data_IF_920715248270
#
_entry.id   IF_920715248270
#
_cell.length_a   1.000
_cell.length_b   1.000
_cell.length_c   1.000
_cell.angle_alpha   90.00
_cell.angle_beta   90.00
_cell.angle_gamma   90.00
#
_symmetry.space_group_name_H-M   'P 1'
#
loop_
_entity.id
_entity.type
_entity.pdbx_description
1 polymer ?
#
# COMPACT_ATOMS: atom_id res chain seq x y z
N UNK A 1 -6.34 -1.06 -6.98
CA UNK A 1 -7.19 -0.22 -7.29
C UNK A 1 -7.63 0.06 -8.70
N UNK A 2 -8.15 0.47 -9.27
CA UNK A 2 -8.19 0.81 -10.94
C UNK A 2 -8.87 2.44 -10.62
N UNK A 3 -7.96 3.20 -11.65
CA UNK A 3 -8.75 4.33 -12.09
C UNK A 3 -7.64 4.93 -13.28
N UNK A 4 -8.53 5.76 -14.36
CA UNK A 4 -7.70 6.85 -15.27
C UNK A 4 -6.70 7.74 -14.58
N UNK A 5 -5.71 8.05 -15.24
CA UNK A 5 -5.11 8.61 -14.84
C UNK A 5 -4.76 10.32 -16.12
N UNK A 6 -4.67 11.00 -15.79
CA UNK A 6 -4.17 12.28 -16.58
C UNK A 6 -3.36 13.29 -16.13
N UNK A 7 -2.14 13.18 -15.74
CA UNK A 7 -1.07 14.15 -14.95
C UNK A 7 -0.24 14.71 -15.75
N UNK A 8 0.36 16.08 -15.21
CA UNK A 8 0.92 16.82 -16.09
C UNK A 8 2.10 17.84 -15.14
N UNK A 9 3.14 17.33 -14.65
CA UNK A 9 4.30 17.69 -14.38
C UNK A 9 5.77 18.35 -15.08
N UNK A 10 6.16 19.27 -14.74
CA UNK A 10 7.56 19.97 -15.11
C UNK A 10 8.30 19.19 -14.38
N UNK A 11 10.11 19.20 -15.04
CA UNK A 11 10.81 18.75 -14.81
C UNK A 11 12.37 19.29 -15.19
N UNK A 12 12.53 20.45 -14.25
CA UNK A 12 14.02 21.00 -14.76
C UNK A 12 15.25 20.72 -14.60
N UNK A 13 15.30 20.58 -15.93
CA UNK A 13 16.81 19.79 -16.35
C UNK A 13 18.11 21.37 -16.26
N UNK A 14 19.48 21.14 -16.48
CA UNK A 14 20.10 21.84 -16.77
C UNK A 14 20.31 22.48 -18.42
N UNK A 15 19.82 22.13 -19.35
CA UNK A 15 18.80 22.29 -20.90
C UNK A 15 17.55 22.95 -21.10
N UNK A 16 16.98 23.09 -19.69
CA UNK A 16 16.11 23.64 -19.83
C UNK A 16 14.44 22.75 -19.12
N UNK A 17 13.42 23.34 -19.05
CA UNK A 17 12.33 22.78 -18.55
C UNK A 17 11.44 21.25 -19.38
N UNK A 18 11.25 20.55 -18.70
CA UNK A 18 10.75 19.28 -19.45
C UNK A 18 9.07 19.24 -19.11
N UNK A 19 8.09 19.12 -19.72
CA UNK A 19 6.85 19.44 -19.15
C UNK A 19 6.50 18.33 -20.17
N UNK A 20 6.02 17.23 -19.09
CA UNK A 20 5.71 15.56 -19.23
C UNK A 20 3.83 15.91 -18.90
N UNK A 21 3.33 15.58 -19.75
CA UNK A 21 1.86 14.73 -19.50
C UNK A 21 1.92 13.40 -19.93
N UNK A 22 1.18 12.53 -19.09
CA UNK A 22 0.86 11.39 -18.61
C UNK A 22 -0.44 10.98 -18.65
N UNK A 23 -0.85 10.20 -19.61
CA UNK A 23 -2.52 9.44 -19.80
C UNK A 23 -2.41 8.30 -19.80
N UNK A 24 -3.19 7.51 -18.95
CA UNK A 24 -3.75 6.05 -19.44
C UNK A 24 -4.88 5.77 -18.96
N UNK A 25 -5.67 4.64 -19.50
CA UNK A 25 -7.12 4.40 -19.85
C UNK A 25 -7.19 4.40 -18.22
N UNK A 26 -6.29 3.08 -17.77
CA UNK A 26 -6.83 2.22 -16.67
C UNK A 26 -5.39 2.09 -15.88
N UNK A 27 -5.34 2.24 -14.47
CA UNK A 27 -3.97 2.07 -13.67
C UNK A 27 -4.11 1.17 -12.75
N UNK A 28 -4.53 -0.32 -12.99
CA UNK A 28 -4.59 -1.23 -12.25
C UNK A 28 -3.55 -1.67 -11.05
N UNK A 29 -3.82 -1.77 -9.88
CA UNK A 29 -2.68 -1.83 -8.92
C UNK A 29 -3.41 -2.89 -7.70
N UNK A 30 -2.01 -3.82 -7.91
CA UNK A 30 -2.70 -4.80 -6.63
C UNK A 30 -1.29 -4.89 -5.83
N UNK A 31 -1.28 -4.55 -4.31
CA UNK A 31 -0.90 -4.47 -3.41
C UNK A 31 -0.92 -5.20 -2.21
N UNK A 32 0.23 -6.34 -1.78
CA UNK A 32 0.16 -6.87 -0.58
C UNK A 32 1.37 -6.64 0.90
N UNK A 33 0.99 -7.20 1.56
CA UNK A 33 1.85 -6.57 3.12
C UNK A 33 1.86 -7.67 3.93
N UNK A 34 3.06 -7.53 3.86
CA UNK A 34 3.24 -8.35 5.53
C UNK A 34 3.53 -7.80 6.39
N UNK A 35 2.78 -7.92 7.51
CA UNK A 35 2.74 -7.14 8.68
C UNK A 35 3.15 -7.84 9.96
N UNK A 36 3.76 -7.09 11.30
CA UNK A 36 3.36 -7.81 12.44
C UNK A 36 2.86 -6.93 13.18
N UNK A 37 1.81 -8.04 13.70
CA UNK A 37 0.52 -7.24 14.75
C UNK A 37 0.92 -7.47 16.12
N UNK A 38 0.90 -6.81 16.55
CA UNK A 38 1.09 -6.59 17.85
C UNK A 38 -0.35 -5.81 19.44
N UNK A 39 -1.15 -7.05 19.12
CA UNK A 39 -2.31 -6.45 19.98
C UNK A 39 -2.51 -6.24 21.46
N UNK A 40 -2.60 -5.24 22.28
CA UNK A 40 -3.14 -4.96 23.52
C UNK A 40 -4.49 -4.85 23.98
N UNK A 41 -5.05 -6.11 24.47
CA UNK A 41 -6.51 -6.31 24.77
C UNK A 41 -6.86 -5.88 26.08
N UNK A 42 -7.67 -5.83 26.42
CA UNK A 42 -8.87 -5.67 27.22
C UNK A 42 -9.43 -6.93 27.29
N UNK A 43 -10.08 -7.44 28.06
CA UNK A 43 -10.59 -8.50 28.06
C UNK A 43 -11.31 -8.71 29.05
N UNK A 44 -12.86 -8.65 28.92
CA UNK A 44 -13.87 -9.79 29.33
C UNK A 44 -14.48 -10.55 29.92
N UNK A 45 -14.09 -11.80 30.55
CA UNK A 45 -14.68 -13.37 30.31
C UNK A 45 -15.71 -13.48 31.61
N UNK A 46 -16.66 -14.01 30.98
CA UNK A 46 -17.87 -14.58 31.62
C UNK A 46 -17.76 -15.81 32.17
N UNK A 47 -18.10 -16.44 32.98
CA UNK A 47 -18.14 -18.06 34.12
C UNK A 47 -18.67 -18.37 32.79
N UNK A 48 -19.80 -18.47 31.96
CA UNK A 48 -20.20 -19.01 31.34
C UNK A 48 -19.41 -19.33 29.97
N UNK A 49 -18.15 -18.65 29.76
CA UNK A 49 -17.42 -19.12 28.35
C UNK A 49 -17.48 -17.85 27.49
N UNK A 50 -18.01 -16.99 27.50
CA UNK A 50 -18.81 -15.61 26.74
C UNK A 50 -17.36 -14.75 26.86
N UNK A 51 -16.87 -14.78 26.06
CA UNK A 51 -15.16 -13.76 26.24
C UNK A 51 -15.69 -12.01 25.07
N UNK A 52 -15.34 -10.57 25.77
CA UNK A 52 -15.45 -9.63 24.39
C UNK A 52 -13.89 -9.37 25.18
N UNK A 53 -13.63 -8.99 23.84
CA UNK A 53 -11.88 -8.12 23.88
C UNK A 53 -11.83 -6.96 23.31
N UNK A 54 -11.35 -5.74 23.86
CA UNK A 54 -11.03 -5.12 22.82
C UNK A 54 -9.94 -4.00 23.29
N UNK A 55 -9.28 -3.14 22.24
CA UNK A 55 -8.37 -2.63 22.43
C UNK A 55 -7.31 -2.09 21.13
N UNK A 56 -6.27 -1.36 21.74
CA UNK A 56 -4.96 -1.21 20.63
C UNK A 56 -4.54 -2.53 19.91
N UNK A 57 -4.16 -2.01 18.91
CA UNK A 57 -3.78 -3.41 17.73
C UNK A 57 -2.50 -2.43 17.43
N UNK A 58 -1.35 -2.81 17.39
CA UNK A 58 -0.22 -2.33 16.58
C UNK A 58 0.19 -2.91 15.50
N UNK A 59 0.21 -2.48 14.31
CA UNK A 59 0.64 -2.59 12.99
C UNK A 59 1.88 -2.31 12.11
N UNK A 60 2.69 -3.02 12.10
CA UNK A 60 4.41 -2.34 11.34
C UNK A 60 4.32 -3.61 10.08
N UNK A 61 4.38 -2.67 9.07
CA UNK A 61 4.44 -3.34 7.85
C UNK A 61 6.22 -3.40 7.69
N UNK A 62 6.17 -5.20 7.02
CA UNK A 62 7.33 -5.41 7.44
C UNK A 62 7.97 -5.06 5.79
N UNK A 63 7.13 -6.17 5.35
CA UNK A 63 7.59 -5.85 3.57
C UNK A 63 5.90 -5.49 3.01
N UNK A 64 6.01 -4.55 2.07
CA UNK A 64 4.85 -4.55 0.89
C UNK A 64 5.24 -4.54 -0.24
N UNK A 65 4.87 -5.39 -1.16
CA UNK A 65 5.03 -6.00 -2.53
C UNK A 65 3.83 -5.34 -3.12
N UNK A 66 4.56 -4.58 -4.97
CA UNK A 66 2.74 -3.82 -5.31
C UNK A 66 3.41 -4.55 -6.59
N UNK A 67 2.41 -4.77 -7.78
CA UNK A 67 2.06 -5.47 -8.90
C UNK A 67 1.28 -3.86 -9.65
N UNK A 68 1.64 -3.35 -10.95
CA UNK A 68 0.97 -2.01 -11.31
C UNK A 68 1.37 -2.31 -12.79
N UNK A 69 0.09 -2.50 -13.33
CA UNK A 69 -0.66 -2.49 -14.82
C UNK A 69 -0.60 -0.92 -15.11
N UNK A 70 0.25 -0.21 -16.08
CA UNK A 70 -0.81 0.93 -16.76
C UNK A 70 -1.31 0.38 -18.11
N UNK A 71 -2.43 0.68 -18.79
CA UNK A 71 -2.52 0.60 -19.95
C UNK A 71 -3.19 1.47 -20.59
N UNK A 72 -2.73 1.15 -21.99
CA UNK A 72 -2.95 2.43 -23.27
C UNK A 72 -2.07 4.08 -22.84
N UNK A 73 -0.45 3.75 -22.19
CA UNK A 73 0.01 4.95 -21.49
C UNK A 73 0.50 5.52 -22.85
N UNK A 74 0.05 7.04 -22.69
CA UNK A 74 0.29 7.44 -23.15
C UNK A 74 1.05 8.69 -22.90
N UNK A 75 2.52 8.90 -23.15
CA UNK A 75 3.63 9.95 -22.41
C UNK A 75 3.79 10.90 -23.38
N UNK A 76 3.94 12.48 -23.52
CA UNK A 76 4.13 12.90 -24.11
C UNK A 76 4.87 14.15 -23.05
N UNK A 77 6.54 14.32 -23.73
CA UNK A 77 7.32 15.74 -23.09
C UNK A 77 7.43 16.97 -24.41
N UNK A 78 7.24 18.01 -23.60
CA UNK A 78 7.33 18.95 -24.28
C UNK A 78 8.45 20.13 -24.08
N UNK A 79 8.96 20.28 -24.83
CA UNK A 79 10.20 20.86 -24.58
C UNK A 79 10.50 22.38 -24.79
N UNK A 80 9.71 23.34 -23.59
CA UNK A 80 9.76 24.87 -24.27
C UNK A 80 10.79 25.61 -24.95
N UNK A 81 11.88 25.24 -24.72
CA UNK A 81 13.02 26.23 -25.25
C UNK A 81 13.53 26.10 -27.17
N UNK A 82 13.34 24.64 -27.38
CA UNK A 82 12.98 24.41 -28.36
C UNK A 82 12.08 24.21 -29.06
N UNK A 83 10.62 24.45 -28.18
CA UNK A 83 9.28 24.20 -28.97
C UNK A 83 8.74 23.21 -29.63
N UNK A 84 9.51 21.90 -29.00
CA UNK A 84 9.43 20.49 -29.67
C UNK A 84 8.70 19.56 -28.67
N UNK A 85 7.86 18.94 -29.53
CA UNK A 85 6.84 17.52 -28.85
C UNK A 85 7.34 16.19 -28.97
N UNK A 86 7.41 15.44 -28.43
CA UNK A 86 8.22 14.30 -28.47
C UNK A 86 7.48 13.22 -27.52
N UNK A 87 6.60 12.00 -28.22
CA UNK A 87 5.58 11.12 -27.96
C UNK A 87 6.07 9.94 -27.70
N UNK A 88 5.94 9.41 -26.93
CA UNK A 88 6.03 7.71 -26.58
C UNK A 88 7.22 6.76 -26.97
N UNK A 89 7.92 6.97 -28.37
CA UNK A 89 8.62 6.19 -29.05
C UNK A 89 10.15 6.41 -28.70
N UNK A 90 10.31 7.85 -28.10
CA UNK A 90 11.71 8.03 -28.78
C UNK A 90 12.47 8.97 -27.19
N UNK A 91 11.41 9.11 -25.75
CA UNK A 91 12.13 9.60 -24.25
C UNK A 91 12.26 8.37 -23.38
N UNK A 92 11.53 7.42 -23.59
CA UNK A 92 11.19 6.70 -22.79
C UNK A 92 12.44 4.87 -22.98
N UNK A 93 12.50 4.57 -23.82
CA UNK A 93 12.47 3.22 -24.08
C UNK A 93 11.86 2.44 -23.50
N UNK A 94 10.64 2.54 -23.32
CA UNK A 94 9.68 2.48 -23.29
C UNK A 94 9.15 1.73 -24.67
N UNK A 95 8.94 0.43 -24.86
CA UNK A 95 8.89 0.31 -26.03
C UNK A 95 6.76 0.32 -25.99
N UNK A 96 6.69 0.39 -27.20
CA UNK A 96 4.99 -0.19 -27.87
C UNK A 96 4.38 -1.21 -27.22
N UNK A 97 4.14 -1.10 -26.12
CA UNK A 97 3.01 -2.32 -25.78
C UNK A 97 2.26 -1.34 -24.68
N UNK A 98 1.18 -1.83 -25.39
CA UNK A 98 -0.32 -1.46 -25.13
C UNK A 98 -0.60 -1.69 -23.28
N UNK A 99 0.59 -2.20 -22.75
CA UNK A 99 0.68 -2.14 -21.40
C UNK A 99 2.23 -2.09 -20.82
N UNK A 100 1.85 -1.01 -19.43
CA UNK A 100 2.95 -0.73 -19.17
C UNK A 100 3.07 -1.82 -17.60
N UNK A 101 3.86 -2.38 -17.39
CA UNK A 101 3.98 -3.20 -16.36
C UNK A 101 4.85 -3.14 -15.39
N UNK A 102 4.42 -2.64 -14.23
CA UNK A 102 5.84 -2.30 -13.13
C UNK A 102 5.55 -3.40 -11.71
N UNK A 103 6.80 -3.52 -11.03
CA UNK A 103 7.10 -4.55 -9.86
C UNK A 103 8.03 -4.02 -9.37
N UNK A 104 7.47 -3.59 -7.65
CA UNK A 104 8.64 -3.21 -6.83
C UNK A 104 7.81 -3.44 -5.35
N UNK A 105 8.98 -3.11 -4.15
CA UNK A 105 8.49 -3.33 -3.01
C UNK A 105 8.23 -1.50 -2.42
N UNK A 106 7.00 -1.43 -2.03
CA UNK A 106 7.15 -0.61 -1.25
C UNK A 106 8.14 -0.37 0.03
N UNK A 107 9.08 0.48 0.11
CA UNK A 107 10.26 0.03 0.76
C UNK A 107 9.60 1.10 2.52
N UNK A 108 9.87 0.94 3.19
CA UNK A 108 9.30 1.01 4.64
C UNK A 108 8.59 2.62 4.88
N UNK A 109 9.59 3.78 4.04
CA UNK A 109 8.83 4.79 4.06
C UNK A 109 7.80 5.37 3.94
N UNK A 110 6.68 4.31 3.10
CA UNK A 110 5.45 4.66 2.55
C UNK A 110 4.45 4.24 3.35
N UNK A 111 4.76 3.07 4.37
CA UNK A 111 3.75 2.90 5.40
C UNK A 111 4.70 2.96 6.86
N UNK A 112 3.63 3.33 7.36
CA UNK A 112 4.21 4.03 8.60
C UNK A 112 3.33 2.97 9.88
N UNK A 113 4.09 3.00 10.84
CA UNK A 113 3.38 1.95 11.75
C UNK A 113 1.68 2.42 12.22
N UNK A 114 0.69 2.08 12.29
CA UNK A 114 -0.51 2.22 12.29
C UNK A 114 -0.67 1.70 13.21
N UNK A 115 -2.04 2.33 14.10
CA UNK A 115 -2.37 1.83 15.31
C UNK A 115 -4.15 1.59 15.06
N UNK A 116 -4.79 -0.16 15.20
CA UNK A 116 -5.94 0.14 14.89
C UNK A 116 -6.91 -0.37 16.23
N UNK A 117 -7.78 -0.24 16.22
CA UNK A 117 -8.62 -0.36 17.04
C UNK A 117 -9.29 -2.08 17.15
N UNK A 118 -9.21 -2.47 17.83
CA UNK A 118 -9.45 -3.97 17.69
C UNK A 118 -11.16 -4.39 18.51
N UNK A 119 -12.26 -5.08 17.92
CA UNK A 119 -12.78 -5.71 18.92
C UNK A 119 -13.19 -7.29 18.62
N UNK A 120 -13.39 -8.03 19.45
CA UNK A 120 -13.38 -9.21 19.60
C UNK A 120 -14.63 -9.88 20.57
N UNK A 121 -15.44 -10.63 20.05
CA UNK A 121 -16.60 -10.96 20.77
C UNK A 121 -16.86 -12.79 20.33
N UNK A 122 -16.54 -13.55 21.29
CA UNK A 122 -16.50 -15.20 21.45
C UNK A 122 -16.90 -15.94 22.37
N UNK A 123 -16.62 -17.29 22.37
CA UNK A 123 -16.90 -17.69 23.16
C UNK A 123 -15.45 -19.02 23.13
N UNK A 124 -15.18 -19.48 24.54
CA UNK A 124 -14.61 -20.14 25.40
C UNK A 124 -14.55 -21.50 25.91
N UNK A 125 -14.27 -22.70 25.71
CA UNK A 125 -14.60 -24.00 25.88
C UNK A 125 -13.32 -24.31 26.52
N UNK A 126 -13.73 -24.56 28.03
CA UNK A 126 -12.53 -24.98 29.09
C UNK A 126 -12.76 -26.41 29.00
N UNK A 127 -11.69 -27.34 28.60
CA UNK A 127 -11.36 -28.77 28.99
C UNK A 127 -10.78 -29.18 30.21
N UNK A 128 -11.43 -30.35 31.12
CA UNK A 128 -11.03 -30.76 32.09
C UNK A 128 -9.01 -30.72 32.27
N UNK A 129 -8.20 -30.64 30.98
CA UNK A 129 -6.95 -30.79 31.21
C UNK A 129 -6.42 -29.40 31.01
N UNK A 130 -7.16 -28.26 31.59
CA UNK A 130 -6.74 -27.08 32.05
C UNK A 130 -6.84 -26.29 30.92
N UNK A 131 -6.81 -26.92 29.31
CA UNK A 131 -6.53 -26.15 27.87
C UNK A 131 -7.90 -25.75 27.51
N UNK A 132 -8.37 -24.80 26.52
CA UNK A 132 -9.27 -24.14 26.31
C UNK A 132 -9.26 -24.44 24.69
N UNK A 133 -10.51 -24.30 24.05
CA UNK A 133 -10.92 -23.68 22.74
C UNK A 133 -11.69 -22.09 22.45
N UNK A 134 -11.37 -21.55 21.95
CA UNK A 134 -11.72 -20.17 21.84
C UNK A 134 -12.36 -19.99 20.54
N UNK A 135 -13.68 -19.72 20.25
CA UNK A 135 -14.00 -19.16 18.60
C UNK A 135 -14.80 -17.76 19.08
N UNK A 136 -14.67 -17.05 18.08
CA UNK A 136 -14.72 -15.50 18.41
C UNK A 136 -14.73 -15.07 16.54
N UNK A 137 -15.60 -13.99 16.63
CA UNK A 137 -15.44 -12.84 15.82
C UNK A 137 -14.93 -11.69 16.27
N UNK A 138 -14.07 -11.13 15.08
CA UNK A 138 -13.63 -9.92 15.16
C UNK A 138 -13.52 -8.77 13.90
N UNK A 139 -13.29 -7.88 14.59
CA UNK A 139 -13.20 -6.37 13.67
C UNK A 139 -12.17 -5.41 13.94
N UNK A 140 -11.79 -5.14 13.04
CA UNK A 140 -10.24 -4.16 13.28
C UNK A 140 -10.42 -2.99 12.48
N UNK A 141 -10.52 -1.94 13.25
CA UNK A 141 -10.80 -0.64 12.02
C UNK A 141 -9.32 0.53 12.58
N UNK A 142 -8.34 0.88 11.45
CA UNK A 142 -7.67 2.11 11.29
C UNK A 142 -8.05 3.36 11.84
N UNK A 143 -7.13 3.78 13.17
CA UNK A 143 -7.56 4.80 13.70
C UNK A 143 -7.04 6.13 12.70
N UNK A 144 -5.26 5.29 11.99
CA UNK A 144 -4.69 6.82 11.52
C UNK A 144 -4.52 6.87 10.33
N UNK A 145 -3.89 7.38 9.29
CA UNK A 145 -3.80 7.26 7.88
C UNK A 145 -2.32 6.15 8.26
N UNK A 146 -2.53 5.44 7.04
CA UNK A 146 -1.12 4.36 6.95
C UNK A 146 0.21 4.66 6.30
N UNK A 147 -0.28 6.02 5.42
CA UNK A 147 1.09 6.21 4.56
C UNK A 147 1.74 7.30 5.30
N UNK A 148 2.93 7.60 5.18
CA UNK A 148 3.90 8.62 5.68
C UNK A 148 3.77 10.13 4.93
N UNK A 149 3.65 10.46 5.41
CA UNK A 149 3.81 11.95 4.77
C UNK A 149 4.30 12.79 3.65
N UNK A 150 5.21 11.75 3.37
CA UNK A 150 6.22 11.80 2.36
C UNK A 150 5.90 11.70 0.87
N UNK A 151 5.04 10.23 0.70
CA UNK A 151 4.24 9.82 -0.29
C UNK A 151 3.33 10.98 -1.27
N UNK A 152 2.97 11.54 -0.39
CA UNK A 152 1.53 12.17 -1.05
C UNK A 152 2.09 13.89 -2.13
N UNK A 153 2.80 13.65 -2.57
CA UNK A 153 2.94 14.62 -3.47
C UNK A 153 4.07 14.59 -4.77
N UNK A 154 4.19 13.02 -4.92
CA UNK A 154 5.37 12.50 -5.78
C UNK A 154 3.91 12.00 -7.42
N UNK A 155 5.03 12.69 -8.17
CA UNK A 155 4.08 11.35 -10.03
C UNK A 155 4.31 10.58 -9.79
N UNK A 156 3.23 10.43 -10.52
CA UNK A 156 3.05 8.42 -10.61
C UNK A 156 4.11 8.37 -11.69
N UNK A 157 4.85 9.02 -12.40
CA UNK A 157 5.64 9.13 -12.62
C UNK A 157 7.34 9.49 -12.72
N UNK A 158 8.34 8.94 -12.14
CA UNK A 158 9.48 9.68 -11.93
C UNK A 158 10.43 9.95 -13.11
N UNK A 159 10.78 10.67 -13.82
CA UNK A 159 11.83 10.75 -15.09
C UNK A 159 13.08 11.12 -14.14
N UNK A 160 13.72 9.86 -13.56
CA UNK A 160 15.34 10.52 -13.71
C UNK A 160 16.39 11.07 -14.97
N UNK A 161 16.53 12.16 -14.49
CA UNK A 161 17.59 12.94 -16.00
C UNK A 161 18.61 11.94 -15.86
N UNK A 162 18.92 11.78 -17.60
CA UNK A 162 20.21 11.02 -17.78
C UNK A 162 21.29 11.71 -17.51
N UNK A 163 22.06 10.36 -16.64
CA UNK A 163 23.19 11.15 -16.61
C UNK A 163 24.01 11.18 -17.77
N UNK A 164 24.43 12.09 -17.80
CA UNK A 164 26.04 12.75 -19.03
C UNK A 164 25.44 11.60 -20.61
N UNK A 165 25.36 10.25 -20.84
CA UNK A 165 25.55 9.31 -21.54
C UNK A 165 24.25 8.27 -21.75
N UNK A 166 23.30 8.53 -21.14
CA UNK A 166 22.00 7.23 -21.28
C UNK A 166 20.72 8.15 -21.49
N UNK A 167 19.93 6.86 -21.98
CA UNK A 167 18.37 7.32 -21.63
C UNK A 167 18.07 7.66 -20.34
N UNK A 168 16.80 8.79 -20.66
CA UNK A 168 16.00 9.06 -19.03
C UNK A 168 15.91 7.78 -18.87
N UNK A 169 15.52 7.78 -17.42
CA UNK A 169 15.21 6.65 -16.62
C UNK A 169 13.77 6.57 -16.33
N UNK A 170 12.71 6.03 -16.57
CA UNK A 170 11.53 6.32 -16.46
C UNK A 170 11.08 5.51 -15.34
N UNK A 171 10.70 5.58 -14.13
CA UNK A 171 10.37 4.71 -12.74
C UNK A 171 9.02 5.41 -12.37
N UNK A 172 8.17 4.20 -12.85
CA UNK A 172 6.76 4.08 -12.05
C UNK A 172 6.77 4.31 -10.62
N UNK A 173 6.00 4.81 -10.24
CA UNK A 173 5.51 5.00 -8.74
C UNK A 173 4.45 4.19 -8.83
N UNK A 174 4.12 3.35 -7.29
CA UNK A 174 2.93 2.67 -6.67
C UNK A 174 1.68 3.98 -6.91
N UNK A 175 0.70 3.39 -8.17
CA UNK A 175 -0.84 5.14 -7.99
C UNK A 175 -1.35 4.78 -6.83
N UNK A 176 -1.19 3.78 -5.79
CA UNK A 176 -2.06 3.76 -4.40
C UNK A 176 -1.06 4.92 -3.42
N UNK A 177 0.10 4.92 -3.17
CA UNK A 177 0.96 6.23 -2.93
C UNK A 177 0.98 7.28 -3.20
N UNK A 178 0.75 7.50 -4.43
CA UNK A 178 0.90 8.21 -5.12
C UNK A 178 -0.87 9.32 -5.53
N UNK A 179 -1.45 8.85 -5.51
CA UNK A 179 -2.90 8.89 -6.12
C UNK A 179 -4.12 9.00 -4.70
N UNK A 180 -3.68 7.78 -3.69
CA UNK A 180 -4.44 8.47 -2.66
C UNK A 180 -3.93 9.16 -1.46
N UNK A 181 -4.74 9.95 -1.13
CA UNK A 181 -3.97 10.86 -0.08
C UNK A 181 -4.34 10.20 1.40
N UNK A 182 -5.22 8.99 1.46
CA UNK A 182 -5.27 8.09 2.79
C UNK A 182 -5.12 6.95 2.86
N UNK A 183 -4.69 6.15 3.10
CA UNK A 183 -5.31 4.74 3.50
C UNK A 183 -5.91 4.29 4.60
N UNK A 184 -6.55 3.62 4.83
CA UNK A 184 -6.94 2.97 6.23
C UNK A 184 -7.71 1.48 6.26
N UNK A 185 -7.59 1.38 6.88
CA UNK A 185 -8.07 -0.14 6.87
C UNK A 185 -8.95 -0.83 7.51
N UNK A 186 -10.00 -1.56 7.19
CA UNK A 186 -10.85 -2.26 7.86
C UNK A 186 -11.14 -3.62 7.58
N UNK A 187 -11.06 -4.43 8.75
CA UNK A 187 -11.55 -6.16 8.57
C UNK A 187 -11.64 -6.65 9.22
N UNK A 188 -12.72 -7.86 9.20
CA UNK A 188 -13.62 -8.52 9.81
C UNK A 188 -13.23 -10.04 10.02
N UNK A 189 -13.54 -10.90 10.59
CA UNK A 189 -13.57 -12.11 10.42
C UNK A 189 -13.52 -12.75 11.57
N UNK A 190 -13.12 -14.50 11.32
CA UNK A 190 -13.46 -15.52 12.90
C UNK A 190 -12.56 -15.54 13.09
N UNK A 191 -12.13 -15.95 14.40
CA UNK A 191 -10.65 -16.43 14.92
C UNK A 191 -10.77 -17.82 15.78
N UNK A 192 -10.16 -18.72 15.35
CA UNK A 192 -9.80 -19.52 16.08
C UNK A 192 -8.65 -19.88 17.23
N UNK A 193 -8.75 -19.66 18.65
CA UNK A 193 -7.30 -20.12 19.73
C UNK A 193 -7.68 -21.69 20.25
N UNK A 194 -6.94 -21.92 20.06
CA UNK A 194 -6.77 -23.14 21.15
C UNK A 194 -5.07 -22.56 22.21
N UNK A 195 -5.75 -22.40 23.48
CA UNK A 195 -5.19 -22.01 24.74
C UNK A 195 -4.38 -23.62 25.47
N UNK A 196 -3.07 -23.60 25.16
CA UNK A 196 -2.47 -24.42 26.05
C UNK A 196 -1.86 -24.17 27.35
N UNK A 197 -2.73 -25.48 28.38
CA UNK A 197 -2.35 -24.47 29.83
C UNK A 197 -0.91 -26.25 30.17
N UNK A 198 0.08 -25.17 30.66
CA UNK A 198 1.36 -25.81 31.10
C UNK A 198 1.93 -25.81 32.29
N UNK A 199 0.31 -25.35 33.24
CA UNK A 199 0.66 -25.67 34.80
C UNK A 199 0.01 -27.01 35.00
N UNK A 200 0.74 -28.30 35.50
CA UNK A 200 -0.19 -29.28 36.07
C UNK A 200 -0.05 -28.52 37.76
N UNK A 201 -1.81 -28.93 38.56
CA UNK A 201 -1.87 -28.78 39.41
C UNK A 201 -1.30 -29.53 39.92
#
# INVERSE_FOLDING_TARGET
MKAAVDTAYTVSTSDGDIDYTIKADEVKENDSQIQLEVPVMFSLIHDNGLFFNIGPKFMIPVYTPYNQTLKNPDINAYFPTEGVNVSNEVITGLVKDDQLATKGTENGNKFKINIMLTAELGYEWNFKNGNSLGLGAYANYSVFNTFANNAMNKSLIDVVAPTSTGAANVDVLPATSTLAEKLGYFDAGIKLAYHFNFYKK
#
